data_IF_027189095351
#
_entry.id   IF_027189095351
#
_cell.length_a   1.000
_cell.length_b   1.000
_cell.length_c   1.000
_cell.angle_alpha   90.00
_cell.angle_beta   90.00
_cell.angle_gamma   90.00
#
_symmetry.space_group_name_H-M   'P 1'
#
loop_
_entity.id
_entity.type
_entity.pdbx_description
1 polymer ?
#
# COMPACT_ATOMS: atom_id res chain seq x y z
N UNK A 1 29.26 -1.08 -7.56
CA UNK A 1 28.80 -0.08 -7.47
C UNK A 1 29.57 1.28 -7.11
N UNK A 2 30.01 1.50 -5.62
CA UNK A 2 30.94 2.62 -5.57
C UNK A 2 31.63 2.77 -6.52
N UNK A 3 32.51 2.20 -6.74
CA UNK A 3 33.81 2.61 -7.76
C UNK A 3 33.77 3.17 -8.95
N UNK A 4 32.96 2.46 -9.79
CA UNK A 4 31.58 2.93 -10.62
C UNK A 4 30.56 4.14 -10.40
N UNK A 5 30.16 4.84 -9.50
CA UNK A 5 29.57 5.59 -9.39
C UNK A 5 31.08 7.11 -9.07
N UNK A 6 31.60 6.58 -8.66
CA UNK A 6 32.79 7.53 -8.13
C UNK A 6 33.56 8.29 -9.23
N UNK A 7 33.54 7.15 -10.25
CA UNK A 7 34.61 7.56 -11.77
C UNK A 7 33.27 8.16 -12.73
N UNK A 8 32.18 8.41 -12.66
CA UNK A 8 31.23 8.54 -13.59
C UNK A 8 31.23 10.21 -14.14
N UNK A 9 31.47 10.17 -15.56
CA UNK A 9 32.14 11.80 -15.84
C UNK A 9 30.72 12.54 -15.44
N UNK A 10 29.31 11.99 -15.49
CA UNK A 10 28.15 12.49 -15.74
C UNK A 10 27.16 12.31 -14.20
N UNK A 11 26.43 13.59 -13.81
CA UNK A 11 25.70 13.03 -12.85
C UNK A 11 24.58 12.18 -12.85
N UNK A 12 25.02 11.25 -11.52
CA UNK A 12 24.31 9.99 -11.34
C UNK A 12 23.12 10.08 -10.62
N UNK A 13 21.49 9.55 -10.81
CA UNK A 13 20.80 9.15 -9.70
C UNK A 13 20.56 7.72 -9.48
N UNK A 14 20.75 7.66 -8.50
CA UNK A 14 19.79 6.02 -7.38
C UNK A 14 19.20 6.34 -6.80
N UNK A 15 18.65 5.23 -7.23
CA UNK A 15 16.82 4.86 -6.44
C UNK A 15 16.91 3.94 -5.89
N UNK A 16 16.79 3.77 -4.52
CA UNK A 16 16.34 2.63 -3.66
C UNK A 16 15.10 2.26 -3.28
N UNK A 17 14.46 1.10 -3.74
CA UNK A 17 13.10 0.83 -3.78
C UNK A 17 13.07 0.14 -2.47
N UNK A 18 11.63 0.30 -1.52
CA UNK A 18 11.50 -0.59 -0.39
C UNK A 18 12.72 -0.42 0.46
N UNK A 19 12.82 0.78 1.14
CA UNK A 19 14.60 1.35 1.28
C UNK A 19 14.63 0.51 2.90
N UNK A 20 13.25 0.61 3.62
CA UNK A 20 12.95 0.18 4.80
C UNK A 20 13.60 -1.35 5.11
N UNK A 21 13.58 -2.22 4.00
CA UNK A 21 14.50 -3.81 4.22
C UNK A 21 16.24 -3.40 4.47
N UNK A 22 16.63 -2.45 4.15
CA UNK A 22 18.14 -2.55 4.79
C UNK A 22 18.11 -3.09 6.56
N UNK A 23 16.83 -2.58 7.18
CA UNK A 23 16.64 -2.87 8.66
C UNK A 23 16.83 -4.27 9.41
N UNK A 24 16.61 -4.96 8.25
CA UNK A 24 15.93 -6.47 8.02
C UNK A 24 17.96 -7.24 7.90
N UNK A 25 18.70 -6.43 7.26
CA UNK A 25 19.40 -7.19 7.41
C UNK A 25 20.38 -7.61 7.99
N UNK A 26 21.43 -8.94 8.45
CA UNK A 26 21.86 -9.60 9.26
C UNK A 26 22.79 -8.58 9.94
N UNK A 27 23.94 -7.72 8.88
CA UNK A 27 24.69 -7.04 9.30
C UNK A 27 24.73 -5.98 10.22
N UNK A 28 24.64 -5.96 11.33
CA UNK A 28 24.74 -4.49 12.32
C UNK A 28 25.77 -3.86 11.90
N UNK A 29 24.64 -2.35 11.79
CA UNK A 29 24.99 -0.78 11.42
C UNK A 29 25.45 -0.73 9.68
N UNK A 30 24.22 -1.43 9.08
CA UNK A 30 24.34 -1.28 7.55
C UNK A 30 24.00 -0.07 7.47
N UNK A 31 23.01 0.41 7.47
CA UNK A 31 22.35 1.98 7.34
C UNK A 31 23.92 2.86 7.75
N UNK A 32 24.55 3.01 8.47
CA UNK A 32 26.00 3.76 9.34
C UNK A 32 26.56 3.17 8.11
N UNK A 33 27.20 2.33 7.39
CA UNK A 33 28.06 1.26 6.24
C UNK A 33 27.53 2.04 5.16
N UNK A 34 26.26 2.05 4.58
CA UNK A 34 26.09 2.89 3.38
C UNK A 34 25.86 4.00 3.52
N UNK A 35 25.59 4.82 4.11
CA UNK A 35 25.95 6.26 4.80
C UNK A 35 27.63 6.59 4.34
N UNK A 36 28.10 5.97 4.60
CA UNK A 36 29.53 5.92 4.96
C UNK A 36 30.67 6.20 3.71
N UNK A 37 29.43 5.90 2.85
CA UNK A 37 30.10 5.07 1.16
C UNK A 37 29.41 6.16 0.43
N UNK A 38 27.91 6.68 0.69
CA UNK A 38 27.12 7.56 0.28
C UNK A 38 27.52 8.73 -0.06
N UNK A 39 27.81 8.96 1.35
CA UNK A 39 27.98 10.46 1.45
C UNK A 39 28.81 11.69 0.91
N UNK A 40 30.15 10.79 0.67
CA UNK A 40 31.02 10.91 -0.75
C UNK A 40 31.20 11.04 -1.41
N UNK A 41 29.69 10.84 -2.06
CA UNK A 41 29.70 10.90 -3.85
C UNK A 41 29.25 12.17 -3.86
N UNK A 42 29.69 13.21 -4.48
CA UNK A 42 29.40 14.48 -4.70
C UNK A 42 28.26 14.64 -6.18
N UNK A 43 28.51 13.48 -7.61
CA UNK A 43 28.14 14.11 -8.29
C UNK A 43 26.70 12.96 -8.51
N UNK A 44 26.05 11.91 -7.37
CA UNK A 44 25.15 11.40 -7.24
C UNK A 44 23.96 11.84 -6.19
N UNK A 45 22.83 11.53 -7.09
CA UNK A 45 21.80 12.08 -6.13
C UNK A 45 21.25 10.83 -5.69
N UNK A 46 20.41 10.28 -4.51
CA UNK A 46 20.05 9.23 -3.89
C UNK A 46 18.56 9.77 -4.02
N UNK A 47 17.63 8.67 -4.46
CA UNK A 47 16.29 8.77 -4.25
C UNK A 47 15.90 7.13 -3.53
N UNK A 48 15.64 7.63 -2.12
CA UNK A 48 15.20 6.24 -0.94
C UNK A 48 13.59 6.25 -1.06
N UNK A 49 13.28 5.15 -1.35
CA UNK A 49 11.27 4.96 -1.53
C UNK A 49 11.13 3.73 -0.57
N UNK A 50 9.60 4.13 -0.28
CA UNK A 50 9.70 2.56 0.80
C UNK A 50 8.16 2.69 0.95
N UNK A 51 7.10 1.56 1.15
CA UNK A 51 5.41 1.60 1.31
C UNK A 51 5.50 1.67 3.19
N UNK A 52 6.43 1.50 3.70
CA UNK A 52 6.55 1.35 5.33
C UNK A 52 6.40 2.80 5.44
N UNK A 53 5.35 3.46 5.84
CA UNK A 53 5.58 4.88 5.89
C UNK A 53 6.27 5.16 6.84
N UNK A 54 6.29 5.15 8.31
CA UNK A 54 6.97 4.87 9.39
C UNK A 54 8.29 4.80 9.92
N UNK A 55 8.57 3.26 8.92
CA UNK A 55 10.00 2.79 9.21
C UNK A 55 10.68 4.03 8.51
N UNK A 56 10.00 4.19 6.88
CA UNK A 56 11.24 5.03 6.04
C UNK A 56 11.03 6.20 7.40
N UNK A 57 10.29 7.03 7.74
CA UNK A 57 10.19 8.32 7.91
C UNK A 57 11.23 8.21 9.34
N UNK A 58 11.38 7.03 10.47
CA UNK A 58 11.85 6.81 11.49
C UNK A 58 13.03 6.84 10.61
N UNK A 59 13.62 6.23 9.96
CA UNK A 59 14.97 5.94 9.19
C UNK A 59 15.49 7.47 8.90
N UNK A 60 14.71 8.85 8.72
CA UNK A 60 15.11 9.72 8.38
C UNK A 60 15.01 11.05 9.55
N UNK A 61 13.65 10.98 10.39
CA UNK A 61 13.83 11.69 11.26
C UNK A 61 14.21 11.52 12.60
N UNK A 62 14.55 10.56 12.88
CA UNK A 62 14.57 10.08 13.74
C UNK A 62 16.42 10.16 14.38
N UNK A 63 16.83 10.96 15.73
CA UNK A 63 18.59 11.79 16.05
C UNK A 63 19.01 10.27 16.21
N UNK A 64 18.31 9.28 16.52
CA UNK A 64 19.21 8.21 16.47
C UNK A 64 19.72 7.47 15.46
N UNK A 65 19.36 7.71 14.33
CA UNK A 65 19.68 7.16 13.27
C UNK A 65 20.36 7.23 12.33
N UNK A 66 21.54 6.53 11.62
CA UNK A 66 22.38 7.15 10.63
C UNK A 66 21.96 8.14 9.49
N UNK A 67 20.91 7.92 9.18
CA UNK A 67 20.14 8.84 8.06
C UNK A 67 19.47 10.23 9.05
N UNK A 68 19.38 10.30 9.85
CA UNK A 68 19.12 12.03 9.85
C UNK A 68 18.96 12.88 9.83
N UNK A 69 18.30 13.65 8.93
CA UNK A 69 18.26 15.34 8.00
C UNK A 69 19.54 14.64 6.73
N UNK A 70 19.23 13.73 6.09
CA UNK A 70 20.12 13.73 5.37
C UNK A 70 19.67 13.95 3.73
N UNK A 71 18.25 14.04 3.87
CA UNK A 71 17.08 13.95 2.81
C UNK A 71 15.91 14.93 2.89
N UNK A 72 15.53 15.06 1.68
CA UNK A 72 13.98 15.92 1.77
C UNK A 72 13.48 14.84 1.97
N UNK A 73 11.79 14.67 2.67
CA UNK A 73 11.02 14.15 2.77
C UNK A 73 9.84 14.38 1.58
N UNK A 74 9.62 13.73 0.84
CA UNK A 74 8.06 13.85 0.01
C UNK A 74 7.25 12.82 0.30
N UNK A 75 5.68 13.46 0.73
CA UNK A 75 4.79 11.72 0.73
C UNK A 75 3.91 12.34 -0.43
N UNK A 76 3.54 11.01 -0.74
CA UNK A 76 2.65 10.86 -1.42
C UNK A 76 1.42 10.44 -1.08
N UNK A 77 0.50 11.04 -1.57
CA UNK A 77 -0.97 10.78 -0.93
C UNK A 77 -1.88 10.58 -2.36
N UNK A 78 -2.75 9.60 -1.82
CA UNK A 78 -3.29 9.41 -3.02
C UNK A 78 -4.18 10.27 -4.10
N UNK A 79 -4.10 10.78 -5.49
CA UNK A 79 -4.52 11.78 -6.26
C UNK A 79 -6.17 11.94 -5.81
N UNK A 80 -6.39 13.37 -5.51
CA UNK A 80 -7.77 13.70 -5.23
C UNK A 80 -8.52 13.62 -6.33
N UNK A 81 -10.03 13.54 -5.94
CA UNK A 81 -10.99 12.74 -6.77
C UNK A 81 -11.26 13.81 -8.28
N UNK A 82 -11.45 15.14 -7.56
CA UNK A 82 -11.36 16.29 -8.20
C UNK A 82 -9.93 15.90 -9.62
N UNK A 83 -9.45 15.47 -9.57
CA UNK A 83 -7.94 15.41 -10.21
C UNK A 83 -8.22 14.21 -11.51
N UNK A 84 -8.62 13.17 -10.12
CA UNK A 84 -8.40 11.61 -11.14
C UNK A 84 -9.95 11.63 -11.80
N UNK A 85 -11.10 11.73 -11.53
CA UNK A 85 -12.35 11.75 -12.25
C UNK A 85 -11.95 11.87 -13.34
N UNK A 86 -11.74 14.00 -13.50
CA UNK A 86 -11.46 14.31 -15.16
C UNK A 86 -10.48 13.28 -15.82
N UNK A 87 -8.92 13.05 -15.47
CA UNK A 87 -8.41 12.11 -16.07
C UNK A 87 -9.06 11.13 -16.62
N UNK A 88 -9.74 9.98 -15.76
CA UNK A 88 -10.07 8.95 -16.62
C UNK A 88 -11.51 9.41 -17.78
N UNK A 89 -12.05 10.35 -16.93
CA UNK A 89 -13.05 10.70 -17.98
C UNK A 89 -12.31 10.87 -19.65
N UNK A 90 -11.70 11.16 -19.42
CA UNK A 90 -10.70 12.32 -20.58
C UNK A 90 -9.90 11.33 -21.36
N UNK A 91 -9.40 10.03 -20.87
CA UNK A 91 -8.76 8.58 -21.51
C UNK A 91 -10.10 8.19 -22.27
N UNK A 92 -11.29 7.82 -21.34
CA UNK A 92 -12.37 7.04 -21.88
C UNK A 92 -12.75 7.63 -23.31
N UNK A 93 -12.91 9.19 -23.30
CA UNK A 93 -13.52 10.04 -24.44
C UNK A 93 -12.72 9.97 -25.76
N UNK A 94 -11.11 10.50 -25.82
CA UNK A 94 -9.93 10.36 -26.53
C UNK A 94 -10.18 9.46 -27.65
N UNK A 95 -10.33 7.90 -26.80
CA UNK A 95 -10.37 6.88 -27.33
C UNK A 95 -12.10 6.49 -27.92
N UNK A 96 -12.87 7.05 -27.79
CA UNK A 96 -14.11 6.73 -28.08
C UNK A 96 -15.23 6.56 -27.43
N UNK A 97 -14.73 6.32 -26.72
CA UNK A 97 -15.74 5.79 -25.39
C UNK A 97 -16.09 6.50 -24.00
N UNK A 98 -17.22 6.29 -23.38
CA UNK A 98 -17.90 7.15 -22.65
C UNK A 98 -17.91 6.71 -21.28
N UNK A 99 -18.24 6.92 -20.23
CA UNK A 99 -17.86 6.94 -18.85
C UNK A 99 -18.44 8.11 -18.17
N UNK A 100 -19.55 7.94 -17.04
CA UNK A 100 -19.78 8.69 -15.81
C UNK A 100 -19.07 9.40 -15.38
N UNK A 101 -18.55 10.56 -14.35
CA UNK A 101 -17.82 11.05 -13.85
C UNK A 101 -18.47 10.30 -12.19
N UNK A 102 -20.23 10.32 -12.31
CA UNK A 102 -20.74 9.34 -10.83
C UNK A 102 -20.32 8.01 -10.67
N UNK A 103 -19.69 7.37 -11.91
CA UNK A 103 -19.48 5.83 -11.83
C UNK A 103 -17.72 5.45 -11.96
N UNK A 104 -17.10 6.45 -12.07
CA UNK A 104 -15.51 6.74 -11.49
C UNK A 104 -15.17 7.04 -9.91
N UNK A 105 -16.28 8.12 -9.99
CA UNK A 105 -16.46 8.53 -8.14
C UNK A 105 -16.84 7.08 -7.43
N UNK A 106 -17.68 5.84 -7.81
CA UNK A 106 -17.90 4.83 -7.12
C UNK A 106 -16.90 4.17 -6.68
N UNK A 107 -15.71 3.73 -8.08
CA UNK A 107 -14.88 3.23 -7.78
C UNK A 107 -13.85 3.82 -7.35
N UNK A 108 -13.71 5.52 -7.18
CA UNK A 108 -12.54 5.69 -6.52
C UNK A 108 -13.09 5.72 -4.87
N UNK A 109 -14.09 5.50 -4.63
CA UNK A 109 -14.22 5.65 -3.09
C UNK A 109 -14.37 3.87 -2.69
N UNK A 110 -14.27 3.22 -3.59
CA UNK A 110 -14.84 1.72 -3.55
C UNK A 110 -13.41 1.68 -2.93
N UNK A 111 -12.20 2.15 -3.60
CA UNK A 111 -10.56 1.88 -3.66
C UNK A 111 -9.93 2.54 -2.65
N UNK A 112 -10.35 3.71 -1.75
CA UNK A 112 -9.85 4.98 -1.43
C UNK A 112 -9.33 5.92 -1.92
N UNK A 113 -8.94 5.75 -3.08
CA UNK A 113 -8.20 6.37 -3.70
C UNK A 113 -6.98 5.48 -4.19
N UNK A 114 -6.58 4.51 -3.94
CA UNK A 114 -5.70 3.70 -4.39
C UNK A 114 -5.32 3.66 -6.09
N UNK A 115 -4.73 4.29 -6.19
CA UNK A 115 -4.22 4.37 -7.67
C UNK A 115 -4.01 2.75 -8.56
N UNK A 116 -3.57 2.40 -7.84
CA UNK A 116 -3.35 0.66 -8.49
C UNK A 116 -4.45 -0.20 -9.21
N UNK A 117 -5.35 -0.40 -7.95
CA UNK A 117 -6.37 -1.19 -8.06
C UNK A 117 -7.08 -0.01 -8.59
N UNK A 118 -7.53 1.48 -8.78
CA UNK A 118 -8.35 1.98 -9.42
C UNK A 118 -8.02 1.87 -11.01
N UNK A 119 -6.75 1.96 -11.02
CA UNK A 119 -5.98 1.94 -12.79
C UNK A 119 -6.31 0.53 -13.20
N UNK A 120 -6.00 -0.40 -12.58
CA UNK A 120 -6.15 -2.26 -12.77
C UNK A 120 -7.71 -1.72 -13.35
N UNK A 121 -8.89 -1.86 -12.87
CA UNK A 121 -10.44 -2.03 -12.82
C UNK A 121 -10.81 -1.21 -14.19
N UNK A 122 -10.02 0.62 -14.24
CA UNK A 122 -10.93 1.28 -15.38
C UNK A 122 -9.96 0.53 -16.63
N UNK A 123 -8.59 0.44 -16.48
CA UNK A 123 -8.02 -0.80 -17.72
C UNK A 123 -8.74 -1.61 -18.52
N UNK A 124 -9.15 -2.58 -17.17
CA UNK A 124 -9.60 -3.74 -17.27
C UNK A 124 -11.27 -3.40 -18.12
N UNK A 125 -11.69 -2.77 -17.68
CA UNK A 125 -12.81 -1.93 -18.23
C UNK A 125 -13.18 -1.28 -19.81
N UNK A 126 -11.41 -0.90 -19.58
CA UNK A 126 -11.59 -0.10 -20.91
C UNK A 126 -11.42 -0.93 -22.25
N UNK A 127 -10.35 -1.91 -22.35
CA UNK A 127 -10.28 -2.67 -23.09
C UNK A 127 -11.51 -4.01 -23.57
N UNK A 128 -12.51 -3.77 -22.48
CA UNK A 128 -13.38 -4.99 -22.61
C UNK A 128 -15.05 -4.05 -23.00
N UNK A 129 -14.67 -2.75 -23.63
CA UNK A 129 -15.75 -1.95 -23.88
C UNK A 129 -15.47 -2.16 -25.53
N UNK A 130 -16.55 -2.09 -26.45
CA UNK A 130 -16.53 -1.98 -27.79
C UNK A 130 -16.33 -0.21 -27.97
N UNK A 131 -15.26 0.52 -29.29
CA UNK A 131 -15.32 1.26 -29.48
C UNK A 131 -16.96 2.04 -29.48
N UNK A 132 -17.24 3.77 -29.36
CA UNK A 132 -18.25 4.20 -29.50
C UNK A 132 -19.42 3.68 -28.42
N UNK A 133 -19.16 2.72 -27.05
CA UNK A 133 -19.63 2.28 -26.16
C UNK A 133 -19.45 2.68 -24.89
N UNK A 134 -20.40 2.96 -23.97
CA UNK A 134 -20.31 3.14 -22.79
C UNK A 134 -20.09 2.42 -21.92
N UNK A 135 -19.39 2.92 -20.71
CA UNK A 135 -19.00 1.91 -19.35
C UNK A 135 -19.84 2.13 -18.82
N UNK A 136 -20.72 1.25 -18.29
CA UNK A 136 -21.35 1.43 -17.39
C UNK A 136 -21.12 1.03 -15.63
N UNK A 137 -21.60 1.36 -14.83
CA UNK A 137 -21.60 1.04 -13.30
C UNK A 137 -21.55 -0.92 -13.36
N UNK A 138 -22.71 -1.08 -14.36
CA UNK A 138 -22.64 -2.44 -13.88
C UNK A 138 -21.15 -3.36 -15.05
N UNK A 139 -21.04 -2.83 -15.38
CA UNK A 139 -19.47 -3.33 -16.30
C UNK A 139 -18.77 -3.05 -15.15
N UNK A 140 -18.24 -2.14 -14.67
CA UNK A 140 -16.98 -1.81 -13.56
C UNK A 140 -17.56 -2.63 -12.32
N UNK A 141 -18.40 -2.79 -11.73
CA UNK A 141 -18.52 -3.63 -11.01
C UNK A 141 -18.32 -5.08 -11.52
N UNK A 142 -18.74 -5.56 -12.37
CA UNK A 142 -18.48 -7.26 -12.85
C UNK A 142 -16.66 -7.18 -12.70
N UNK A 143 -15.80 -6.34 -13.89
CA UNK A 143 -14.58 -5.81 -13.81
C UNK A 143 -14.11 -5.75 -12.28
N UNK A 144 -14.44 -5.86 -11.24
CA UNK A 144 -13.80 -5.39 -9.67
C UNK A 144 -14.04 -6.80 -8.94
N UNK A 145 -14.98 -7.40 -9.58
CA UNK A 145 -15.37 -8.85 -9.38
C UNK A 145 -14.46 -9.74 -10.20
N UNK A 146 -13.81 -9.50 -10.91
CA UNK A 146 -12.88 -10.02 -11.68
C UNK A 146 -11.81 -10.05 -10.97
N UNK A 147 -11.15 -8.63 -10.94
CA UNK A 147 -9.78 -8.13 -10.52
C UNK A 147 -9.77 -8.90 -8.61
N UNK A 148 -11.15 -9.46 -8.24
CA UNK A 148 -10.71 -9.75 -6.98
C UNK A 148 -10.50 -11.37 -6.87
N UNK A 149 -11.56 -12.05 -8.17
CA UNK A 149 -11.44 -13.73 -8.72
C UNK A 149 -9.65 -13.83 -9.13
N UNK A 150 -9.28 -13.11 -9.89
CA UNK A 150 -8.04 -12.94 -10.20
C UNK A 150 -6.79 -13.74 -9.06
N UNK A 151 -7.25 -12.38 -7.79
CA UNK A 151 -6.45 -12.13 -6.93
C UNK A 151 -6.99 -13.51 -5.66
N UNK A 152 -7.70 -13.86 -5.75
CA UNK A 152 -8.45 -14.87 -4.53
C UNK A 152 -7.41 -15.85 -4.64
N UNK A 153 -6.78 -16.28 -5.32
CA UNK A 153 -6.42 -17.98 -4.99
C UNK A 153 -5.00 -17.37 -4.25
N UNK A 154 -4.51 -16.24 -4.60
CA UNK A 154 -3.33 -15.37 -3.95
C UNK A 154 -3.74 -15.54 -2.02
N UNK A 155 -4.81 -15.42 -2.24
CA UNK A 155 -4.90 -14.47 -0.80
C UNK A 155 -5.85 -16.25 -0.26
N UNK A 156 -6.17 -17.43 -0.79
CA UNK A 156 -6.67 -18.44 -0.34
C UNK A 156 -5.37 -18.76 0.14
N UNK A 157 -3.84 -18.67 -0.46
CA UNK A 157 -3.14 -19.36 -0.28
C UNK A 157 -2.89 -18.73 1.15
N UNK A 158 -2.58 -17.60 0.92
CA UNK A 158 -2.10 -16.41 2.01
C UNK A 158 -2.65 -16.81 3.46
N UNK A 159 -3.85 -17.00 3.44
CA UNK A 159 -5.21 -17.48 4.38
C UNK A 159 -4.51 -18.90 4.80
N UNK A 160 -4.41 -19.72 4.09
CA UNK A 160 -3.88 -21.11 4.27
C UNK A 160 -2.83 -21.37 5.07
N UNK A 161 -1.55 -20.25 5.29
CA UNK A 161 -0.85 -20.10 6.30
C UNK A 161 -1.16 -19.78 7.09
N UNK A 162 -1.97 -18.53 7.59
CA UNK A 162 -2.58 -17.73 8.56
C UNK A 162 -3.04 -18.89 9.71
N UNK A 163 -2.35 -18.79 11.34
CA UNK A 163 -2.86 -19.40 11.79
C UNK A 163 -4.72 -19.18 12.51
N UNK A 164 -5.58 -19.60 12.76
CA UNK A 164 -6.94 -19.14 13.61
C UNK A 164 -7.22 -18.16 13.95
N UNK A 165 -6.41 -18.31 14.98
CA UNK A 165 -6.60 -16.66 15.57
C UNK A 165 -6.09 -15.33 15.03
N UNK A 166 -5.73 -15.44 14.33
CA UNK A 166 -4.92 -14.65 13.41
C UNK A 166 -6.09 -13.81 12.43
N UNK A 167 -6.71 -15.11 11.52
CA UNK A 167 -7.54 -14.94 10.64
C UNK A 167 -8.90 -13.95 11.19
N UNK A 168 -9.29 -15.12 12.55
CA UNK A 168 -10.51 -14.33 13.24
C UNK A 168 -10.67 -12.73 13.33
N UNK A 169 -9.34 -12.36 13.83
CA UNK A 169 -8.73 -11.12 13.47
C UNK A 169 -8.67 -10.18 12.41
N UNK A 170 -8.54 -10.83 11.21
CA UNK A 170 -8.14 -10.38 10.07
C UNK A 170 -9.98 -9.86 9.84
N UNK A 171 -10.79 -11.12 9.64
CA UNK A 171 -11.98 -11.14 9.43
C UNK A 171 -12.46 -9.70 10.39
N UNK A 172 -12.48 -9.85 11.52
CA UNK A 172 -12.85 -8.98 12.86
C UNK A 172 -12.84 -7.47 11.85
N UNK A 173 -11.59 -7.48 11.84
CA UNK A 173 -10.97 -6.04 11.15
C UNK A 173 -11.50 -5.28 9.74
N UNK A 174 -11.45 -6.52 8.81
CA UNK A 174 -12.35 -6.30 7.80
C UNK A 174 -13.72 -5.86 7.37
N UNK A 175 -13.95 -6.51 8.60
CA UNK A 175 -16.11 -6.44 9.13
C UNK A 175 -15.83 -4.93 9.68
N UNK A 176 -15.09 -4.26 10.31
CA UNK A 176 -14.88 -2.86 10.49
C UNK A 176 -14.69 -2.11 9.82
N UNK A 177 -13.67 -2.36 8.58
CA UNK A 177 -13.35 -1.65 8.36
C UNK A 177 -12.19 -0.53 8.79
N UNK A 178 -12.36 0.09 9.43
CA UNK A 178 -11.09 0.70 10.17
C UNK A 178 -11.89 0.51 12.01
N UNK A 179 -10.68 -0.03 12.85
CA UNK A 179 -10.95 -0.37 14.43
C UNK A 179 -10.52 0.19 15.36
N UNK A 180 -11.00 0.66 15.96
CA UNK A 180 -9.78 0.86 17.20
C UNK A 180 -10.66 0.36 18.56
N UNK A 181 -9.51 0.55 19.43
CA UNK A 181 -9.92 -0.17 20.83
C UNK A 181 -9.78 -1.61 20.96
N UNK A 182 -9.20 -2.82 19.57
CA UNK A 182 -9.45 -3.57 19.40
C UNK A 182 -9.51 -5.19 20.14
N UNK A 183 -8.51 -4.39 21.77
CA UNK A 183 -8.38 -4.95 22.65
C UNK A 183 -9.27 -4.48 24.02
N UNK A 184 -10.34 -3.86 23.58
CA UNK A 184 -11.63 -3.84 24.23
C UNK A 184 -12.44 -5.02 24.30
N UNK A 185 -13.23 -5.24 25.78
CA UNK A 185 -14.44 -6.20 25.78
C UNK A 185 -15.19 -6.26 25.27
N UNK A 186 -15.83 -5.11 24.59
CA UNK A 186 -16.54 -4.50 23.73
C UNK A 186 -16.29 -5.09 22.26
N UNK A 187 -15.52 -4.79 21.55
CA UNK A 187 -14.23 -5.50 20.77
C UNK A 187 -14.66 -6.87 20.41
N UNK A 188 -13.91 -7.80 21.08
CA UNK A 188 -13.65 -8.92 21.27
C UNK A 188 -15.21 -9.89 21.83
N UNK A 189 -16.35 -9.04 22.29
CA UNK A 189 -17.96 -9.62 22.31
C UNK A 189 -18.26 -9.62 21.23
N UNK A 190 -18.35 -8.36 20.39
CA UNK A 190 -18.92 -7.61 18.91
C UNK A 190 -18.30 -9.23 18.01
N UNK A 191 -17.30 -9.53 17.90
CA UNK A 191 -16.47 -10.54 16.55
C UNK A 191 -15.84 -11.69 17.51
N UNK A 192 -16.88 -12.07 18.79
CA UNK A 192 -16.53 -13.62 19.26
C UNK A 192 -14.72 -13.92 19.52
N UNK A 193 -14.06 -12.87 19.65
CA UNK A 193 -12.60 -12.98 20.03
C UNK A 193 -12.51 -13.68 21.25
N UNK A 194 -11.30 -14.26 21.54
CA UNK A 194 -11.21 -15.15 22.33
C UNK A 194 -10.73 -14.71 23.72
N UNK A 195 -9.90 -13.49 23.97
CA UNK A 195 -9.39 -12.67 24.81
C UNK A 195 -8.63 -11.28 24.27
N UNK A 196 -8.09 -10.25 25.06
CA UNK A 196 -7.60 -9.30 24.84
C UNK A 196 -6.05 -9.68 24.60
N UNK A 197 -5.29 -10.45 25.26
CA UNK A 197 -4.07 -11.12 25.00
C UNK A 197 -3.80 -11.74 23.75
N UNK A 198 -4.93 -12.56 23.67
CA UNK A 198 -4.94 -13.36 21.98
C UNK A 198 -5.14 -12.65 20.98
N UNK A 199 -6.19 -11.18 21.20
CA UNK A 199 -6.32 -10.30 19.82
C UNK A 199 -4.73 -9.62 20.03
N UNK A 200 -4.27 -8.92 20.96
CA UNK A 200 -2.61 -8.42 21.22
C UNK A 200 -1.74 -9.05 20.31
N UNK A 201 -1.49 -10.51 20.75
CA UNK A 201 -0.50 -11.31 20.49
C UNK A 201 -0.75 -11.34 18.71
N UNK A 202 -2.04 -11.85 17.87
CA UNK A 202 -2.54 -11.66 16.59
C UNK A 202 -1.99 -10.23 16.11
N UNK A 203 -2.33 -9.09 16.71
CA UNK A 203 -2.42 -7.91 15.69
C UNK A 203 -0.69 -8.28 15.89
N UNK A 204 0.29 -8.46 16.91
CA UNK A 204 1.53 -8.11 16.57
C UNK A 204 2.04 -8.88 15.47
N UNK A 205 1.54 -10.43 15.13
CA UNK A 205 1.80 -10.81 14.14
C UNK A 205 1.53 -10.83 12.89
N UNK A 206 0.46 -10.06 12.55
CA UNK A 206 0.07 -9.59 11.81
C UNK A 206 0.26 -8.06 10.91
N UNK A 207 1.08 -7.48 11.88
CA UNK A 207 1.70 -6.51 11.59
C UNK A 207 3.53 -6.76 11.44
N UNK A 208 3.74 -7.76 11.44
CA UNK A 208 5.10 -8.09 11.27
C UNK A 208 4.95 -8.70 9.85
N UNK A 209 3.37 -9.52 9.82
CA UNK A 209 3.49 -10.20 8.11
C UNK A 209 2.95 -9.02 6.97
N UNK A 210 2.83 -7.81 7.42
CA UNK A 210 2.60 -6.48 6.44
C UNK A 210 1.05 -6.95 6.80
N UNK A 211 0.14 -7.37 6.97
CA UNK A 211 -1.00 -7.55 7.08
C UNK A 211 -2.43 -6.96 7.75
N UNK A 212 -1.79 -6.11 8.98
CA UNK A 212 -2.16 -5.24 9.64
C UNK A 212 -1.45 -4.06 9.55
N UNK A 213 -2.22 -3.28 10.11
CA UNK A 213 -1.50 -1.52 9.82
C UNK A 213 -2.28 -1.10 11.31
N UNK A 214 -1.19 -0.34 12.11
CA UNK A 214 -1.81 0.65 13.14
C UNK A 214 -1.53 1.62 12.89
N UNK A 215 -2.42 3.08 13.14
CA UNK A 215 -2.29 4.52 12.86
C UNK A 215 -2.89 4.80 13.87
N UNK A 216 -2.36 5.94 14.15
CA UNK A 216 -3.23 6.67 15.79
C UNK A 216 -4.18 5.59 16.48
N UNK A 217 -3.84 4.80 17.11
CA UNK A 217 -4.06 3.84 17.67
C UNK A 217 -5.67 2.80 16.45
N UNK A 218 -5.74 3.44 15.71
CA UNK A 218 -6.78 2.67 14.40
C UNK A 218 -5.95 1.52 13.48
N UNK A 219 -6.87 0.47 13.95
CA UNK A 219 -6.34 -0.53 12.92
C UNK A 219 -6.98 -0.89 11.78
N UNK A 220 -6.46 -1.27 10.71
CA UNK A 220 -7.11 -1.73 9.28
C UNK A 220 -5.88 -2.47 8.57
N UNK A 221 -6.45 -3.05 7.89
CA UNK A 221 -5.89 -3.91 6.44
C UNK A 221 -5.74 -2.79 5.46
N UNK A 222 -4.16 -3.05 5.47
CA UNK A 222 -3.60 -1.69 4.40
C UNK A 222 -3.85 -2.05 2.78
N UNK A 223 -3.89 -3.81 2.66
CA UNK A 223 -4.28 -4.27 0.88
C UNK A 223 -5.68 -3.72 1.03
N UNK A 224 -6.58 -3.01 -0.17
CA UNK A 224 -7.72 -3.04 -0.05
C UNK A 224 -8.50 -4.05 -0.31
N UNK A 225 -7.96 -4.83 -1.81
CA UNK A 225 -8.70 -5.71 -2.43
C UNK A 225 -8.76 -7.48 -1.33
N UNK A 226 -7.65 -7.23 -0.42
CA UNK A 226 -7.52 -8.43 -0.02
C UNK A 226 -8.81 -7.76 1.37
N UNK A 227 -8.70 -6.97 2.01
CA UNK A 227 -10.03 -6.63 2.81
C UNK A 227 -11.09 -6.76 2.25
N UNK A 228 -11.52 -6.54 1.05
CA UNK A 228 -12.66 -6.96 0.24
C UNK A 228 -12.93 -8.43 0.30
N UNK A 229 -11.88 -8.79 -0.30
CA UNK A 229 -11.63 -10.60 0.06
C UNK A 229 -11.97 -11.19 1.18
N UNK A 230 -11.67 -10.61 2.09
CA UNK A 230 -12.05 -10.91 3.70
C UNK A 230 -13.53 -11.15 4.17
#
# INVERSE_FOLDING_TARGET
MHVCLKKADKPCIVAFDEFQQISKYPEKNIEALLRSHIQHLSNVHFIFSGSGCHLVTEMFLSSARPFYNSTSILELYPIVAEEYIPFVCHWFDVYERAIREEDVLVIYRLFEGNTYYMQKTFHEAFINIPIGSSCTLDILRQTVDGVLEEAGDGYRQLLSRIPERQKELLYAIASAGKAEKIMSAGFIRKYSLVSSSAVQAAARKLMELDLLTEEDNIYFIPDILFRMYL
#
